data_IF_794696031669
#
_entry.id   IF_794696031669
#
_cell.length_a   1.000
_cell.length_b   1.000
_cell.length_c   1.000
_cell.angle_alpha   90.00
_cell.angle_beta   90.00
_cell.angle_gamma   90.00
#
_symmetry.space_group_name_H-M   'P 1'
#
loop_
_entity.id
_entity.type
_entity.pdbx_description
1 polymer ?
#
# COMPACT_ATOMS: atom_id res chain seq x y z
N UNK A 1 -3.52 17.86 6.04
CA UNK A 1 -4.01 17.24 4.14
C UNK A 1 -4.89 17.74 3.47
N UNK A 2 -6.19 17.85 3.61
CA UNK A 2 -6.67 18.45 2.87
C UNK A 2 -6.26 19.52 1.84
N UNK A 3 -5.10 20.30 1.95
CA UNK A 3 -4.76 20.85 0.74
C UNK A 3 -3.65 20.39 -0.52
N UNK A 4 -3.72 18.95 0.27
CA UNK A 4 -2.69 18.51 -0.59
C UNK A 4 -3.72 17.64 -1.67
N UNK A 5 -4.66 17.16 -0.97
CA UNK A 5 -5.51 16.35 -2.08
C UNK A 5 -6.45 17.84 -2.71
N UNK A 6 -6.63 18.69 -2.46
CA UNK A 6 -7.31 20.36 -3.17
C UNK A 6 -6.44 19.98 -4.34
N UNK A 7 -4.99 20.44 -3.81
CA UNK A 7 -3.96 19.90 -5.40
C UNK A 7 -3.85 18.73 -6.31
N UNK A 8 -3.95 17.60 -5.55
CA UNK A 8 -3.89 16.17 -6.55
C UNK A 8 -5.59 16.67 -7.21
N UNK A 9 -6.72 17.04 -6.84
CA UNK A 9 -7.80 17.02 -7.23
C UNK A 9 -7.49 17.84 -8.68
N UNK A 10 -6.96 19.35 -8.66
CA UNK A 10 -6.53 20.27 -9.28
C UNK A 10 -5.76 19.40 -10.45
N UNK A 11 -4.84 18.59 -10.20
CA UNK A 11 -4.16 18.06 -11.15
C UNK A 11 -4.55 17.16 -11.59
N UNK A 12 -6.19 16.63 -11.82
CA UNK A 12 -6.77 15.53 -12.14
C UNK A 12 -6.01 14.10 -11.80
N UNK A 13 -5.39 13.80 -10.60
CA UNK A 13 -5.19 12.54 -10.68
C UNK A 13 -6.31 11.79 -10.48
N UNK A 14 -6.07 10.64 -10.36
CA UNK A 14 -6.98 9.84 -10.55
C UNK A 14 -7.20 8.73 -8.73
N UNK A 15 -6.27 8.93 -8.11
CA UNK A 15 -5.89 8.30 -7.20
C UNK A 15 -4.88 9.20 -5.92
N UNK A 16 -5.08 8.89 -5.01
CA UNK A 16 -4.39 9.30 -4.22
C UNK A 16 -3.70 7.77 -3.26
N UNK A 17 -1.94 7.96 -2.56
CA UNK A 17 -1.34 6.43 -2.03
C UNK A 17 -1.43 7.40 -0.62
N UNK A 18 -2.03 6.92 0.55
CA UNK A 18 -1.26 7.30 1.90
C UNK A 18 -0.39 7.00 2.74
N UNK A 19 0.87 7.23 2.64
CA UNK A 19 1.83 6.38 3.32
C UNK A 19 1.91 7.27 4.37
N UNK A 20 2.32 5.87 5.52
CA UNK A 20 2.72 6.27 7.37
C UNK A 20 1.56 6.46 8.06
N UNK A 21 0.49 5.66 7.37
CA UNK A 21 -0.66 5.59 8.31
C UNK A 21 -0.78 4.48 9.27
N UNK A 22 0.57 3.59 9.59
CA UNK A 22 0.89 2.86 10.28
C UNK A 22 1.71 3.28 11.75
N UNK A 23 1.86 4.59 11.51
CA UNK A 23 2.47 5.23 12.73
C UNK A 23 2.56 4.89 13.69
N UNK A 24 1.06 4.35 14.67
CA UNK A 24 1.26 4.01 15.90
C UNK A 24 1.61 2.31 16.51
N UNK A 25 2.34 2.33 15.14
CA UNK A 25 3.24 0.51 15.16
C UNK A 25 4.13 0.91 15.16
N UNK A 26 4.86 2.26 15.50
CA UNK A 26 6.00 2.37 15.68
C UNK A 26 6.54 3.34 16.65
N UNK A 27 7.72 3.90 17.43
CA UNK A 27 8.66 4.55 17.96
C UNK A 27 7.90 6.16 18.23
N UNK A 28 6.38 6.22 17.67
CA UNK A 28 6.49 7.80 17.19
C UNK A 28 6.28 9.09 18.20
N UNK A 29 6.52 8.65 19.56
CA UNK A 29 6.45 9.64 21.01
C UNK A 29 5.16 10.56 20.91
N UNK A 30 4.58 10.15 20.22
CA UNK A 30 3.01 10.95 19.92
C UNK A 30 1.87 10.00 21.18
N UNK A 31 1.95 8.90 21.25
CA UNK A 31 1.13 7.67 21.73
C UNK A 31 -0.43 7.85 20.70
N UNK A 32 0.39 7.74 19.73
CA UNK A 32 -0.54 7.38 18.51
C UNK A 32 -0.62 6.03 18.25
N UNK A 33 -2.81 5.93 18.27
CA UNK A 33 -3.12 4.79 18.53
C UNK A 33 -3.58 3.93 17.41
N UNK A 34 -4.06 2.95 16.92
CA UNK A 34 -5.06 2.04 16.03
C UNK A 34 -5.90 3.13 15.64
N UNK A 35 -6.74 3.07 16.73
CA UNK A 35 -7.89 4.02 16.60
C UNK A 35 -7.69 6.02 16.19
N UNK A 36 -6.83 5.86 16.40
CA UNK A 36 -6.09 7.37 15.68
C UNK A 36 -5.76 7.23 14.35
N UNK A 37 -5.41 6.16 13.82
CA UNK A 37 -4.54 5.77 12.57
C UNK A 37 -6.32 5.13 11.30
N UNK A 38 -7.34 4.58 12.36
CA UNK A 38 -8.54 4.62 11.45
C UNK A 38 -9.67 5.43 11.48
N UNK A 39 -9.20 6.47 12.58
CA UNK A 39 -9.99 7.71 11.77
C UNK A 39 -9.40 8.77 11.21
N UNK A 40 -8.07 8.65 11.17
CA UNK A 40 -7.30 9.40 10.13
C UNK A 40 -7.74 9.19 8.41
N UNK A 41 -7.57 7.77 8.39
CA UNK A 41 -7.55 6.88 6.88
C UNK A 41 -9.17 7.38 6.90
N UNK A 42 -10.01 6.80 7.75
CA UNK A 42 -11.55 7.18 7.18
C UNK A 42 -11.98 8.56 6.78
N UNK A 43 -11.16 9.63 8.07
CA UNK A 43 -10.98 11.13 6.99
C UNK A 43 -10.53 11.35 5.87
N UNK A 44 -9.44 10.89 5.43
CA UNK A 44 -8.87 11.01 4.24
C UNK A 44 -9.46 10.90 3.05
N UNK A 45 -10.23 9.49 3.11
CA UNK A 45 -11.11 8.79 2.69
C UNK A 45 -12.15 9.47 1.93
N UNK A 46 -13.06 9.65 2.62
CA UNK A 46 -14.29 10.66 2.71
C UNK A 46 -13.73 11.91 2.20
N UNK A 47 -12.30 13.03 2.23
CA UNK A 47 -12.36 13.91 2.15
C UNK A 47 -11.68 13.83 -0.16
N UNK A 48 -11.57 12.52 0.09
CA UNK A 48 -10.75 12.27 -1.24
C UNK A 48 -11.64 11.73 -2.10
N UNK A 49 -12.91 11.31 -1.56
CA UNK A 49 -13.90 11.13 -3.02
C UNK A 49 -14.78 12.10 -2.76
N UNK A 50 -14.76 13.05 -1.52
CA UNK A 50 -15.53 14.56 -1.79
C UNK A 50 -14.99 15.34 -3.21
N UNK A 51 -13.94 14.67 -3.75
CA UNK A 51 -13.14 15.62 -4.99
C UNK A 51 -12.91 15.04 -5.60
N UNK A 52 -13.22 13.63 -5.90
CA UNK A 52 -13.22 12.45 -7.19
C UNK A 52 -12.15 11.49 -6.81
N UNK A 53 -10.52 11.88 -6.71
CA UNK A 53 -9.68 10.89 -6.66
C UNK A 53 -10.13 9.74 -5.65
N UNK A 54 -9.73 8.63 -5.91
CA UNK A 54 -10.11 7.23 -5.24
C UNK A 54 -8.52 7.24 -4.42
N UNK A 55 -8.95 6.31 -3.40
CA UNK A 55 -7.52 6.40 -2.51
C UNK A 55 -7.15 5.06 -1.87
N UNK A 56 -6.34 5.12 -1.49
CA UNK A 56 -5.26 3.47 -1.40
C UNK A 56 -4.94 3.48 0.33
N UNK A 57 -4.95 2.25 1.13
CA UNK A 57 -4.21 2.43 1.96
C UNK A 57 -3.02 1.65 1.60
N UNK A 58 -1.96 2.20 2.30
CA UNK A 58 -0.73 1.55 2.15
C UNK A 58 0.31 0.70 3.72
N UNK A 59 0.21 -0.21 3.52
CA UNK A 59 0.92 -1.06 4.87
C UNK A 59 -0.07 -1.69 6.23
N UNK A 60 -0.03 -0.73 6.86
CA UNK A 60 -1.48 -0.96 8.10
C UNK A 60 -1.87 -1.82 8.26
N UNK A 61 -1.17 -2.83 8.15
CA UNK A 61 -2.18 -4.63 8.47
C UNK A 61 -2.87 -4.46 9.30
N UNK A 62 -2.64 -3.93 10.25
CA UNK A 62 -4.19 -3.74 11.78
C UNK A 62 -5.43 -3.06 11.40
N UNK A 63 -5.39 -2.33 10.75
CA UNK A 63 -6.57 -1.24 10.91
C UNK A 63 -7.14 -1.86 9.07
N UNK A 64 -6.73 -2.97 8.01
CA UNK A 64 -7.16 -3.23 6.70
C UNK A 64 -8.73 -3.87 7.31
N UNK A 65 -9.46 -4.58 8.61
CA UNK A 65 -10.51 -4.67 8.48
C UNK A 65 -11.74 -3.69 8.52
N UNK A 66 -10.93 -2.50 9.21
CA UNK A 66 -11.56 -1.20 9.57
C UNK A 66 -12.00 0.06 8.46
N UNK A 67 -10.88 -0.28 7.84
CA UNK A 67 -11.12 0.66 6.69
C UNK A 67 -11.33 0.38 4.98
N UNK A 68 -11.26 -1.28 5.55
CA UNK A 68 -11.92 -1.43 4.06
C UNK A 68 -12.52 -1.18 3.08
N UNK A 69 -13.85 -0.75 3.70
CA UNK A 69 -14.79 -0.49 2.53
C UNK A 69 -14.72 0.87 1.90
N UNK A 70 -14.10 2.19 2.87
CA UNK A 70 -13.50 3.25 2.81
C UNK A 70 -12.41 3.07 1.58
N UNK A 71 -11.66 2.31 1.34
CA UNK A 71 -10.26 2.57 0.42
C UNK A 71 -10.71 1.38 -0.94
N UNK A 72 -9.95 1.94 -2.27
CA UNK A 72 -10.35 1.29 -3.22
C UNK A 72 -9.11 0.38 -3.81
N UNK A 73 -7.72 0.16 -2.90
CA UNK A 73 -6.46 -0.40 -3.21
C UNK A 73 -6.04 -0.95 -1.75
N UNK A 74 -5.05 -1.75 -1.81
CA UNK A 74 -4.18 -1.87 -0.99
C UNK A 74 -2.58 -1.52 -1.63
N UNK A 75 -1.85 -0.86 -1.47
CA UNK A 75 -0.23 -1.05 -1.71
C UNK A 75 0.52 -1.59 -0.26
N UNK A 76 1.24 -2.18 -0.25
CA UNK A 76 1.98 -2.90 0.31
C UNK A 76 3.56 -3.17 0.62
N UNK A 77 4.23 -3.33 1.23
CA UNK A 77 5.78 -3.36 0.69
C UNK A 77 6.31 -5.03 1.43
N UNK A 78 7.11 -5.65 0.52
CA UNK A 78 7.77 -7.05 1.43
C UNK A 78 6.98 -7.67 1.94
N UNK A 79 6.05 -8.12 1.71
CA UNK A 79 4.71 -8.97 1.68
C UNK A 79 5.64 -10.58 2.00
N UNK A 80 6.74 -10.78 0.91
CA UNK A 80 7.42 -11.86 0.84
C UNK A 80 8.43 -12.18 2.10
N UNK A 81 9.32 -11.09 2.22
CA UNK A 81 9.68 -10.38 4.04
C UNK A 81 9.40 -10.98 4.54
N UNK A 82 7.76 -10.48 5.10
CA UNK A 82 7.64 -10.02 6.22
C UNK A 82 6.43 -11.42 6.09
N UNK A 83 5.71 -12.26 4.96
CA UNK A 83 5.18 -13.14 5.14
C UNK A 83 3.85 -12.74 5.80
N UNK A 84 3.04 -11.46 5.37
CA UNK A 84 1.95 -10.52 5.51
C UNK A 84 1.29 -11.07 4.38
N UNK A 85 0.94 -11.63 3.19
CA UNK A 85 0.01 -11.88 2.28
C UNK A 85 -1.59 -12.73 2.42
N UNK A 86 -1.62 -12.89 3.94
CA UNK A 86 -2.90 -13.41 4.21
C UNK A 86 -3.40 -11.84 5.16
N UNK A 87 -2.77 -11.33 5.65
CA UNK A 87 -3.40 -9.62 5.87
C UNK A 87 -4.21 -9.16 5.12
N UNK A 88 -3.96 -8.79 3.75
CA UNK A 88 -4.26 -8.19 2.50
C UNK A 88 -5.33 -9.00 1.75
N UNK A 89 -4.98 -10.32 1.60
CA UNK A 89 -6.19 -10.62 1.15
C UNK A 89 -7.34 -10.28 1.24
N UNK A 90 -7.96 -10.36 2.43
CA UNK A 90 -9.59 -9.05 2.15
C UNK A 90 -9.89 -8.01 1.14
N UNK A 91 -8.65 -7.64 0.62
CA UNK A 91 -9.07 -6.69 -0.95
C UNK A 91 -9.36 -7.36 -2.18
N UNK A 92 -8.26 -8.64 -2.00
CA UNK A 92 -8.58 -9.33 -3.50
C UNK A 92 -10.50 -9.92 -3.25
N UNK A 93 -10.65 -10.46 -1.88
CA UNK A 93 -11.52 -11.11 -1.52
C UNK A 93 -13.09 -10.17 -2.03
N UNK A 94 -12.71 -8.68 -1.24
CA UNK A 94 -13.58 -7.79 -1.72
C UNK A 94 -13.56 -6.98 -2.94
N UNK A 95 -12.66 -7.73 -3.83
CA UNK A 95 -12.42 -7.52 -5.61
C UNK A 95 -11.99 -6.14 -5.55
N UNK A 96 -11.12 -5.52 -4.56
CA UNK A 96 -10.08 -4.71 -4.77
C UNK A 96 -8.49 -4.71 -4.97
N UNK A 97 -8.12 -4.06 -6.03
CA UNK A 97 -6.54 -5.02 -6.06
C UNK A 97 -5.53 -4.29 -5.11
N UNK A 98 -4.29 -5.52 -5.13
CA UNK A 98 -3.22 -5.04 -4.10
C UNK A 98 -2.24 -5.03 -5.05
N UNK A 99 -1.35 -3.69 -4.68
CA UNK A 99 -0.17 -3.28 -5.58
C UNK A 99 1.13 -3.84 -4.46
N UNK A 100 1.97 -4.67 -4.79
CA UNK A 100 3.10 -5.22 -3.97
C UNK A 100 3.94 -4.87 -4.82
N UNK A 101 5.04 -4.63 -3.85
CA UNK A 101 6.42 -4.00 -3.98
C UNK A 101 7.22 -5.29 -3.45
N UNK A 102 8.62 -5.31 -3.99
CA UNK A 102 9.21 -6.23 -3.12
C UNK A 102 10.93 -5.41 -3.54
N UNK A 103 11.43 -5.60 -3.00
CA UNK A 103 13.22 -5.02 -2.84
C UNK A 103 14.13 -5.93 -2.44
N UNK A 104 14.78 -6.60 -3.79
CA UNK A 104 15.77 -7.64 -3.34
C UNK A 104 17.00 -6.81 -3.33
N UNK A 105 17.70 -7.06 -2.66
CA UNK A 105 19.10 -6.53 -2.68
C UNK A 105 19.97 -6.50 -3.28
N UNK A 106 19.65 -7.35 -4.54
CA UNK A 106 20.41 -7.11 -5.80
C UNK A 106 19.60 -6.27 -7.05
N UNK A 107 18.60 -5.50 -6.60
CA UNK A 107 19.02 -4.83 -7.48
C UNK A 107 19.43 -3.76 -8.01
N UNK A 108 19.24 -3.33 -8.91
CA UNK A 108 18.35 -3.11 -10.21
C UNK A 108 19.41 -4.72 -11.22
N UNK A 109 19.93 -5.64 -10.46
CA UNK A 109 20.86 -6.81 -11.38
C UNK A 109 20.01 -7.47 -10.67
N UNK A 110 19.00 -8.59 -10.96
CA UNK A 110 18.01 -9.25 -10.51
C UNK A 110 17.94 -10.65 -11.78
N UNK A 111 18.70 -11.90 -10.44
CA UNK A 111 19.32 -12.71 -11.35
C UNK A 111 17.32 -13.87 -11.47
N UNK A 112 17.69 -15.04 -11.91
CA UNK A 112 16.24 -15.37 -12.68
C UNK A 112 15.84 -16.59 -11.08
N UNK A 113 16.27 -16.18 -10.37
CA UNK A 113 16.81 -17.50 -8.93
C UNK A 113 16.06 -16.74 -7.74
N UNK A 114 16.63 -15.11 -8.03
CA UNK A 114 16.16 -14.21 -6.66
C UNK A 114 14.75 -13.72 -7.72
N UNK A 115 14.33 -13.08 -8.87
CA UNK A 115 13.65 -13.30 -9.35
C UNK A 115 12.36 -14.34 -8.78
N UNK A 116 12.73 -15.47 -8.98
CA UNK A 116 11.13 -16.61 -8.78
C UNK A 116 11.18 -16.53 -7.69
N UNK A 117 12.03 -16.62 -6.48
CA UNK A 117 11.83 -16.05 -5.01
C UNK A 117 10.75 -14.93 -4.93
N UNK A 118 10.53 -13.80 -5.37
CA UNK A 118 9.77 -12.89 -4.94
C UNK A 118 8.84 -12.99 -5.80
N UNK A 119 8.76 -13.82 -7.60
CA UNK A 119 7.27 -13.68 -8.27
C UNK A 119 6.51 -14.81 -8.39
N UNK A 120 7.52 -16.10 -7.93
CA UNK A 120 6.67 -17.24 -7.68
C UNK A 120 6.22 -17.62 -6.40
N UNK A 121 5.31 -16.97 -5.79
CA UNK A 121 4.95 -16.98 -4.29
C UNK A 121 3.16 -17.79 -4.49
N UNK A 122 2.95 -18.42 -4.71
CA UNK A 122 1.59 -18.85 -4.93
C UNK A 122 0.54 -17.91 -3.54
N UNK A 123 1.18 -17.43 -3.07
CA UNK A 123 0.33 -16.80 -2.04
C UNK A 123 0.16 -15.30 -2.41
N UNK A 124 0.97 -14.86 -3.72
CA UNK A 124 0.51 -13.62 -4.43
C UNK A 124 -0.58 -13.94 -5.22
N UNK A 125 -1.26 -14.65 -5.60
CA UNK A 125 -2.21 -14.83 -6.37
C UNK A 125 -3.28 -13.74 -6.44
N UNK A 126 -3.51 -13.16 -7.34
CA UNK A 126 -4.36 -11.66 -6.98
C UNK A 126 -3.28 -9.99 -6.82
N UNK A 127 -2.12 -10.10 -6.29
CA UNK A 127 -1.23 -9.34 -6.33
C UNK A 127 -0.75 -8.78 -7.44
N UNK A 128 -0.40 -7.38 -7.79
CA UNK A 128 -0.02 -6.84 -8.87
C UNK A 128 1.81 -6.35 -8.44
N UNK A 129 2.73 -7.48 -8.19
CA UNK A 129 3.89 -7.59 -8.00
C UNK A 129 4.87 -6.91 -8.75
N UNK A 130 5.72 -6.08 -8.21
CA UNK A 130 6.91 -5.60 -9.16
C UNK A 130 8.14 -5.40 -7.96
N UNK A 131 8.99 -5.56 -8.92
CA UNK A 131 10.52 -5.15 -8.15
C UNK A 131 11.06 -3.96 -7.81
N UNK A 132 11.50 -3.15 -7.47
CA UNK A 132 11.84 -2.36 -6.91
C UNK A 132 13.19 -1.72 -6.42
N UNK A 133 14.08 -0.96 -6.19
CA UNK A 133 14.71 -0.56 -5.74
C UNK A 133 14.31 0.85 -4.58
N UNK A 134 14.61 0.50 -3.46
CA UNK A 134 13.81 1.02 -2.38
C UNK A 134 14.09 2.70 -2.37
N UNK A 135 15.16 3.18 -3.50
CA UNK A 135 15.18 4.68 -4.05
C UNK A 135 13.75 4.69 -4.56
N UNK A 136 12.98 4.37 -5.19
CA UNK A 136 11.54 3.92 -5.76
C UNK A 136 11.91 5.07 -7.34
N UNK A 137 13.13 4.72 -7.70
CA UNK A 137 13.60 5.38 -8.87
C UNK A 137 13.06 5.09 -10.24
N UNK A 138 13.07 5.16 -11.59
CA UNK A 138 12.38 4.54 -12.93
C UNK A 138 12.86 3.17 -13.30
N UNK A 139 13.48 2.46 -12.48
CA UNK A 139 14.00 0.71 -12.32
C UNK A 139 12.56 0.25 -12.31
N UNK A 140 12.15 -0.55 -12.78
CA UNK A 140 11.04 -2.03 -12.55
C UNK A 140 11.37 -2.60 -13.01
N UNK A 141 10.83 -4.26 -12.54
CA UNK A 141 11.13 -5.29 -12.62
C UNK A 141 9.58 -6.36 -12.34
N UNK A 142 8.94 -6.63 -13.41
CA UNK A 142 7.45 -6.94 -13.43
C UNK A 142 7.64 -8.60 -12.73
N UNK A 143 6.49 -8.79 -11.85
CA UNK A 143 5.94 -10.31 -12.01
C UNK A 143 5.07 -10.43 -13.13
#
# INVERSE_FOLDING_TARGET
>A
MLKRLDREASMMRDGVDTDNTDAYNNENGLNLTMEDAVSYVTFLAEAAHARNPSIGLENSRNIVPSVLDEVQWQFNEQCVVYREFSTFRPFIAAGKPVFHIEYPSSAPTINATTKAQYCNNSRETGFSTILKKVSLDGWIDAC
#
